data_IF_334636378938
#
_entry.id   IF_334636378938
#
_cell.length_a   1.000
_cell.length_b   1.000
_cell.length_c   1.000
_cell.angle_alpha   90.00
_cell.angle_beta   90.00
_cell.angle_gamma   90.00
#
_symmetry.space_group_name_H-M   'P 1'
#
loop_
_entity.id
_entity.type
_entity.pdbx_description
1 polymer ?
#
# COMPACT_ATOMS: atom_id res chain seq x y z
N UNK A 1 24.73 -29.52 -15.33
CA UNK A 1 23.77 -28.25 -15.85
C UNK A 1 23.63 -28.12 -14.52
N UNK A 2 23.44 -26.98 -14.19
CA UNK A 2 23.63 -26.41 -12.50
C UNK A 2 22.15 -26.06 -12.22
N UNK A 3 21.08 -26.84 -11.45
CA UNK A 3 19.75 -26.51 -10.58
C UNK A 3 19.66 -25.27 -9.74
N UNK A 4 20.90 -24.75 -9.39
CA UNK A 4 20.91 -23.83 -8.62
C UNK A 4 19.34 -22.71 -8.59
N UNK A 5 18.42 -22.13 -9.49
CA UNK A 5 17.64 -21.25 -9.84
C UNK A 5 16.60 -20.90 -8.90
N UNK A 6 15.90 -22.84 -8.87
CA UNK A 6 14.60 -22.98 -8.01
C UNK A 6 14.46 -21.94 -6.61
N UNK A 7 15.80 -22.38 -5.97
CA UNK A 7 15.42 -21.61 -4.08
C UNK A 7 15.35 -20.27 -4.07
N UNK A 8 15.12 -19.62 -5.33
CA UNK A 8 15.58 -17.93 -5.05
C UNK A 8 14.25 -17.16 -5.05
N UNK A 9 13.11 -18.20 -6.17
CA UNK A 9 11.53 -17.37 -6.30
C UNK A 9 11.01 -16.91 -5.29
N UNK A 10 11.14 -18.23 -4.06
CA UNK A 10 10.05 -18.13 -3.22
C UNK A 10 10.01 -17.02 -2.21
N UNK A 11 12.02 -16.77 -1.90
CA UNK A 11 12.56 -15.72 -1.26
C UNK A 11 12.03 -14.30 -1.38
N UNK A 12 12.13 -13.99 -2.90
CA UNK A 12 11.61 -12.92 -3.59
C UNK A 12 10.22 -12.38 -3.62
N UNK A 13 9.90 -13.82 -3.54
CA UNK A 13 7.97 -13.30 -3.73
C UNK A 13 7.37 -12.91 -2.40
N UNK A 14 8.30 -13.87 -1.28
CA UNK A 14 8.18 -13.04 0.46
C UNK A 14 8.73 -11.98 0.83
N UNK A 15 10.08 -10.93 -0.31
CA UNK A 15 10.28 -10.09 0.36
C UNK A 15 9.27 -9.08 -0.36
N UNK A 16 8.73 -9.75 -2.01
CA UNK A 16 8.09 -8.27 -2.39
C UNK A 16 6.26 -8.18 -1.49
N UNK A 17 6.00 -9.58 -1.03
CA UNK A 17 4.90 -9.28 -0.19
C UNK A 17 4.97 -8.57 1.02
N UNK A 18 6.52 -8.71 2.05
CA UNK A 18 6.30 -7.87 3.03
C UNK A 18 6.88 -6.71 2.69
N UNK A 19 7.30 -6.20 1.71
CA UNK A 19 7.53 -4.95 1.10
C UNK A 19 6.31 -3.88 0.80
N UNK A 20 5.14 -4.75 0.24
CA UNK A 20 3.71 -4.44 -0.26
C UNK A 20 3.17 -4.41 1.11
N UNK A 21 2.91 -5.19 1.78
CA UNK A 21 2.73 -4.80 3.26
C UNK A 21 3.01 -3.66 4.08
N UNK A 22 3.78 -3.80 3.91
CA UNK A 22 4.55 -2.50 4.55
C UNK A 22 3.83 -0.98 4.68
N UNK A 23 4.11 -0.97 2.79
CA UNK A 23 3.23 0.16 1.93
C UNK A 23 2.47 0.53 2.44
N UNK A 24 1.14 -1.31 2.47
CA UNK A 24 -0.25 -0.87 2.45
C UNK A 24 -0.66 -0.61 4.03
N UNK A 25 0.33 -0.62 5.18
CA UNK A 25 0.32 0.01 6.55
C UNK A 25 0.96 1.29 6.49
N UNK A 26 1.76 1.66 5.79
CA UNK A 26 2.35 3.25 6.47
C UNK A 26 1.66 4.10 5.08
N UNK A 27 0.62 3.71 4.54
CA UNK A 27 -0.47 4.16 3.79
C UNK A 27 -1.58 4.11 4.68
N UNK A 28 -1.75 3.23 4.95
CA UNK A 28 -3.33 2.96 5.64
C UNK A 28 -2.66 3.92 6.92
N UNK A 29 -1.67 3.72 7.70
CA UNK A 29 -1.68 4.74 9.02
C UNK A 29 -1.17 6.31 8.53
N UNK A 30 -1.04 5.93 7.80
CA UNK A 30 -0.62 7.77 7.29
C UNK A 30 -2.08 8.58 6.74
N UNK A 31 -3.49 8.16 6.14
CA UNK A 31 -4.41 8.48 5.81
C UNK A 31 -5.23 8.60 7.48
N UNK A 32 -4.76 7.47 8.34
CA UNK A 32 -5.75 7.76 9.66
C UNK A 32 -5.60 8.68 10.31
N UNK A 33 -3.63 8.98 10.05
CA UNK A 33 -3.03 10.21 10.65
C UNK A 33 -3.26 11.85 10.55
N UNK A 34 -3.50 11.37 9.08
CA UNK A 34 -3.73 12.93 8.34
C UNK A 34 -5.02 13.42 7.86
N UNK A 35 -5.47 12.29 7.71
CA UNK A 35 -7.27 12.91 7.37
C UNK A 35 -8.32 12.64 8.51
N UNK A 36 -7.68 11.81 9.24
CA UNK A 36 -8.71 11.00 10.44
C UNK A 36 -9.80 10.26 9.68
N UNK A 37 -8.96 9.46 9.38
CA UNK A 37 -10.52 7.99 8.13
C UNK A 37 -10.09 7.56 9.10
N UNK A 38 -11.54 6.38 8.74
CA UNK A 38 -11.25 5.35 9.69
C UNK A 38 -10.48 4.12 8.81
N UNK A 39 -9.97 3.28 9.51
CA UNK A 39 -9.28 2.06 9.44
C UNK A 39 -9.12 1.39 8.17
N UNK A 40 -10.59 1.20 8.15
CA UNK A 40 -10.88 0.63 6.85
C UNK A 40 -11.10 1.88 5.37
N UNK A 41 -11.56 3.42 5.71
CA UNK A 41 -11.40 4.16 4.68
C UNK A 41 -10.48 4.34 4.44
N UNK A 42 -9.08 4.32 5.35
CA UNK A 42 -7.75 4.70 5.12
C UNK A 42 -7.18 3.40 4.22
N UNK A 43 -7.59 2.13 4.65
CA UNK A 43 -7.30 0.78 4.15
C UNK A 43 -7.61 1.05 1.93
N UNK A 44 -8.89 1.33 2.08
CA UNK A 44 -9.43 1.04 0.74
C UNK A 44 -8.84 2.37 0.11
N UNK A 45 -8.38 3.32 0.63
CA UNK A 45 -7.86 4.45 -0.23
C UNK A 45 -6.37 4.38 -0.23
N UNK A 46 -5.67 3.60 0.41
CA UNK A 46 -4.48 2.75 0.44
C UNK A 46 -4.76 1.67 -1.31
N UNK A 47 -5.12 0.97 -0.69
CA UNK A 47 -4.79 -0.05 -1.93
C UNK A 47 -5.77 0.24 -3.41
N UNK A 48 -6.93 1.17 -3.38
CA UNK A 48 -7.13 1.53 -4.63
C UNK A 48 -5.57 2.59 -5.25
N UNK A 49 -4.89 3.37 -4.47
CA UNK A 49 -3.89 3.98 -4.89
C UNK A 49 -2.73 3.22 -5.21
N UNK A 50 -2.09 2.17 -4.57
CA UNK A 50 -1.14 1.17 -4.71
C UNK A 50 -1.42 0.38 -6.13
N UNK A 51 -2.89 0.18 -6.39
CA UNK A 51 -3.42 -1.02 -7.48
C UNK A 51 -3.68 0.24 -8.31
N UNK A 52 -3.08 1.07 -8.28
CA UNK A 52 -3.48 2.36 -9.58
C UNK A 52 -4.69 2.24 -10.18
N UNK A 53 -5.84 1.71 -9.62
CA UNK A 53 -7.75 2.02 -9.97
C UNK A 53 -8.20 3.18 -9.84
N UNK A 54 -7.42 4.05 -8.54
CA UNK A 54 -7.71 5.19 -8.63
C UNK A 54 -9.42 5.58 -9.21
N UNK A 55 -9.97 5.15 -8.46
CA UNK A 55 -11.57 5.79 -8.41
C UNK A 55 -11.98 7.49 -8.38
N UNK A 56 -12.05 7.80 -7.24
CA UNK A 56 -12.54 8.99 -6.34
C UNK A 56 -11.89 8.88 -4.91
N UNK A 57 -11.51 10.35 -4.19
CA UNK A 57 -11.25 10.35 -3.34
C UNK A 57 -12.70 9.58 -2.38
N UNK A 58 -12.21 8.54 -1.14
CA UNK A 58 -13.23 7.93 -0.23
C UNK A 58 -14.13 8.82 0.68
N UNK A 59 -13.21 10.29 1.11
CA UNK A 59 -13.29 11.41 2.14
C UNK A 59 -12.71 12.46 1.08
N UNK A 60 -13.25 13.81 1.19
CA UNK A 60 -12.49 14.94 0.44
C UNK A 60 -10.98 15.01 1.05
N UNK A 61 -9.54 14.89 0.46
CA UNK A 61 -8.53 14.79 0.83
C UNK A 61 -8.23 16.63 1.22
N UNK A 62 -7.36 16.74 2.51
CA UNK A 62 -6.77 17.80 2.55
C UNK A 62 -5.88 18.10 1.52
N UNK A 63 -5.30 19.33 1.70
CA UNK A 63 -3.54 19.93 1.15
C UNK A 63 -2.69 18.45 1.54
N UNK A 64 -2.58 18.75 3.05
CA UNK A 64 -1.64 17.45 3.47
C UNK A 64 -1.79 16.04 3.08
N UNK A 65 -2.94 15.77 2.80
CA UNK A 65 -3.33 14.60 1.93
C UNK A 65 -3.25 13.93 1.17
N UNK A 66 -3.00 15.30 -0.11
CA UNK A 66 -3.09 15.09 -1.53
C UNK A 66 -1.45 15.27 -1.68
N UNK A 67 -0.49 15.92 -0.91
CA UNK A 67 0.58 16.04 -0.85
C UNK A 67 1.35 14.19 -0.66
N UNK A 68 0.56 14.01 0.53
CA UNK A 68 0.88 12.35 1.11
C UNK A 68 0.31 11.26 0.03
N UNK A 69 -0.86 11.46 -0.70
CA UNK A 69 -0.99 10.51 -1.47
C UNK A 69 -0.57 10.35 -2.67
#
# INVERSE_FOLDING_TARGET
MNTSTSSRLPRRALLIAVLLGIIILAGTTGFVAIEGYTWFDAFYMTLTTITTIGYQEVRPLSHAGRVFN
#
